data_IF_632696984145
#
_entry.id   IF_632696984145
#
_cell.length_a   1.000
_cell.length_b   1.000
_cell.length_c   1.000
_cell.angle_alpha   90.00
_cell.angle_beta   90.00
_cell.angle_gamma   90.00
#
_symmetry.space_group_name_H-M   'P 1'
#
loop_
_entity.id
_entity.type
_entity.pdbx_description
1 polymer ?
#
# COMPACT_ATOMS: atom_id res chain seq x y z
N UNK A 1 9.15 -25.71 17.93
CA UNK A 1 8.20 -24.16 17.51
C UNK A 1 8.45 -23.82 16.42
N UNK A 2 7.41 -23.13 15.05
CA UNK A 2 7.32 -22.59 14.14
C UNK A 2 8.37 -21.23 14.55
N UNK A 3 9.43 -21.10 14.06
CA UNK A 3 9.92 -19.41 14.41
C UNK A 3 10.04 -18.50 12.88
N UNK A 4 9.20 -18.92 12.23
CA UNK A 4 9.43 -17.93 11.04
C UNK A 4 7.82 -18.10 10.31
N UNK A 5 6.71 -17.00 9.94
CA UNK A 5 5.79 -17.51 9.21
C UNK A 5 6.11 -16.75 7.71
N UNK A 6 5.87 -17.21 6.69
CA UNK A 6 5.78 -16.53 4.96
C UNK A 6 4.57 -16.48 4.46
N UNK A 7 4.48 -15.53 4.57
CA UNK A 7 3.40 -15.13 3.45
C UNK A 7 3.20 -14.35 2.27
N UNK A 8 2.80 -15.58 1.28
CA UNK A 8 2.95 -15.56 -0.14
C UNK A 8 1.68 -15.31 -0.61
N UNK A 9 1.30 -13.75 -1.16
CA UNK A 9 -0.06 -13.65 -2.26
C UNK A 9 0.11 -14.59 -3.47
N UNK A 10 -0.65 -14.90 -3.95
CA UNK A 10 -1.40 -15.45 -5.42
C UNK A 10 -1.77 -14.61 -5.87
N UNK A 11 -1.86 -14.51 -7.36
CA UNK A 11 -2.45 -14.07 -8.75
C UNK A 11 -1.58 -14.20 -9.70
N UNK A 12 -2.67 -14.95 -10.17
CA UNK A 12 -2.57 -15.85 -11.75
C UNK A 12 -1.13 -16.66 -11.54
N UNK A 13 -0.79 -17.21 -11.06
CA UNK A 13 0.70 -17.53 -10.17
C UNK A 13 1.07 -19.27 -10.75
N UNK A 14 0.03 -20.05 -11.27
CA UNK A 14 -0.08 -20.99 -11.53
C UNK A 14 1.07 -21.45 -12.93
N UNK A 15 1.76 -20.89 -13.65
CA UNK A 15 3.03 -21.32 -14.18
C UNK A 15 4.34 -21.33 -12.92
N UNK A 16 4.37 -20.49 -12.36
CA UNK A 16 5.58 -19.99 -11.54
C UNK A 16 5.19 -20.74 -10.03
N UNK A 17 4.48 -21.02 -9.50
CA UNK A 17 4.14 -21.70 -8.16
C UNK A 17 4.48 -23.27 -8.01
N UNK A 18 4.76 -23.96 -9.33
CA UNK A 18 5.63 -25.61 -9.21
C UNK A 18 7.50 -24.74 -9.05
N UNK A 19 7.74 -23.62 -8.67
CA UNK A 19 9.45 -23.60 -8.92
C UNK A 19 9.21 -22.61 -7.60
N UNK A 20 8.30 -22.24 -7.25
CA UNK A 20 8.89 -20.95 -5.92
C UNK A 20 8.53 -22.19 -4.68
N UNK A 21 7.71 -23.26 -5.27
CA UNK A 21 7.61 -24.03 -3.87
C UNK A 21 9.13 -24.99 -3.71
N UNK A 22 9.39 -25.62 -5.26
CA UNK A 22 10.73 -26.54 -5.45
C UNK A 22 11.69 -25.66 -4.91
N UNK A 23 11.46 -24.17 -4.98
CA UNK A 23 12.77 -23.20 -4.45
C UNK A 23 12.58 -23.06 -3.02
N UNK A 24 11.32 -23.32 -2.07
CA UNK A 24 11.27 -23.17 -0.97
C UNK A 24 11.82 -24.27 -0.51
N UNK A 25 11.37 -25.54 -0.86
CA UNK A 25 11.97 -26.86 -0.66
C UNK A 25 13.10 -27.10 -0.67
N UNK A 26 14.29 -26.81 -1.54
CA UNK A 26 16.18 -26.52 -1.88
C UNK A 26 16.39 -25.56 -0.56
N UNK A 27 15.28 -24.11 -0.32
CA UNK A 27 16.03 -23.71 1.19
C UNK A 27 15.77 -24.12 2.59
N UNK A 28 14.58 -24.89 2.35
CA UNK A 28 14.05 -25.87 3.89
C UNK A 28 15.07 -26.57 3.94
N UNK A 29 15.78 -27.30 3.05
CA UNK A 29 16.87 -28.17 3.41
C UNK A 29 18.01 -27.86 3.87
N UNK A 30 18.43 -26.54 3.50
CA UNK A 30 19.32 -25.64 3.62
C UNK A 30 19.61 -24.78 5.23
N UNK A 31 18.69 -25.07 5.81
CA UNK A 31 18.04 -24.31 7.25
C UNK A 31 17.79 -25.37 8.23
N UNK A 32 18.24 -24.83 9.56
CA UNK A 32 18.18 -25.90 11.01
C UNK A 32 16.75 -25.36 11.53
N UNK A 33 16.24 -23.96 11.18
CA UNK A 33 15.04 -23.82 11.39
C UNK A 33 13.53 -23.77 11.24
N UNK A 34 12.72 -23.75 11.96
CA UNK A 34 11.34 -24.56 11.08
C UNK A 34 10.57 -23.33 10.66
N UNK A 35 10.30 -23.31 9.42
CA UNK A 35 9.25 -22.41 8.85
C UNK A 35 8.19 -22.60 8.67
N UNK A 36 6.87 -22.02 8.31
CA UNK A 36 5.52 -22.62 7.85
C UNK A 36 5.42 -21.15 6.69
N UNK A 37 4.46 -21.83 5.55
CA UNK A 37 3.63 -21.28 4.43
C UNK A 37 2.64 -20.77 4.98
N UNK A 38 1.90 -19.10 4.35
CA UNK A 38 0.67 -18.84 4.39
C UNK A 38 0.67 -18.47 2.12
N UNK A 39 0.15 -19.25 1.96
CA UNK A 39 -0.35 -19.19 0.61
C UNK A 39 -1.50 -18.06 0.56
N UNK A 40 -2.05 -16.84 0.00
CA UNK A 40 -3.07 -16.65 0.12
C UNK A 40 -3.15 -16.01 -1.60
N UNK A 41 -4.62 -16.90 -2.13
CA UNK A 41 -5.01 -16.82 -3.81
C UNK A 41 -5.99 -15.66 -3.51
N UNK A 42 -5.60 -14.20 -4.01
CA UNK A 42 -6.85 -12.96 -4.27
C UNK A 42 -7.43 -13.56 -5.79
N UNK A 43 -8.38 -14.26 -5.26
CA UNK A 43 -9.82 -14.35 -6.21
C UNK A 43 -9.61 -14.65 -7.74
N UNK A 44 -8.63 -15.69 -8.07
CA UNK A 44 -8.42 -16.29 -9.64
C UNK A 44 -9.63 -16.74 -9.52
N UNK A 45 -9.13 -16.90 -11.10
CA UNK A 45 -10.94 -17.73 -12.07
C UNK A 45 -11.18 -19.20 -11.22
N UNK A 46 -9.45 -19.93 -11.63
CA UNK A 46 -9.23 -21.34 -10.90
C UNK A 46 -8.45 -21.34 -9.85
N UNK A 47 -8.31 -22.34 -8.82
CA UNK A 47 -8.30 -22.25 -8.32
C UNK A 47 -6.38 -23.02 -8.21
N UNK A 48 -5.67 -22.28 -7.73
CA UNK A 48 -3.96 -23.12 -7.74
C UNK A 48 -3.70 -23.73 -6.62
N UNK A 49 -5.05 -24.63 -5.92
CA UNK A 49 -4.72 -25.35 -5.07
C UNK A 49 -3.66 -26.78 -5.50
N UNK A 50 -5.02 -27.18 -6.23
CA UNK A 50 -4.13 -28.29 -7.22
C UNK A 50 -2.98 -28.57 -7.39
N UNK A 51 -2.29 -27.34 -7.86
CA UNK A 51 -1.04 -27.24 -8.19
C UNK A 51 -0.35 -27.36 -7.35
N UNK A 52 -0.31 -26.52 -6.03
CA UNK A 52 0.14 -27.14 -5.16
C UNK A 52 0.70 -28.03 -3.99
N UNK A 53 -0.76 -28.69 -4.08
CA UNK A 53 -0.74 -29.96 -3.85
C UNK A 53 0.35 -31.14 -4.15
N UNK A 54 0.13 -30.58 -6.13
CA UNK A 54 1.27 -31.72 -6.77
C UNK A 54 2.69 -31.14 -6.52
N UNK A 55 3.01 -30.01 -6.29
CA UNK A 55 4.13 -29.48 -6.23
C UNK A 55 4.75 -29.80 -5.06
N UNK A 56 4.59 -30.81 -4.27
CA UNK A 56 4.89 -31.58 -2.87
C UNK A 56 5.82 -30.89 -2.12
N UNK A 57 5.19 -29.59 -1.12
CA UNK A 57 5.99 -29.13 -0.53
C UNK A 57 6.76 -30.03 0.65
N UNK A 58 7.25 -29.54 1.40
CA UNK A 58 8.07 -30.44 2.62
C UNK A 58 8.27 -29.82 3.77
N UNK A 59 7.56 -28.25 3.85
CA UNK A 59 7.12 -28.16 4.95
C UNK A 59 5.37 -27.41 4.91
N UNK A 60 5.23 -27.12 6.53
CA UNK A 60 3.75 -26.86 6.53
C UNK A 60 3.32 -25.58 6.18
N UNK A 61 2.35 -25.66 5.50
CA UNK A 61 1.62 -24.63 4.47
C UNK A 61 -0.31 -24.63 4.52
N UNK A 62 -0.44 -23.01 5.14
CA UNK A 62 -1.78 -22.78 4.57
C UNK A 62 -1.85 -22.64 3.39
N UNK A 63 -3.36 -22.80 2.60
CA UNK A 63 -3.76 -21.96 1.56
C UNK A 63 -5.00 -21.67 1.95
N UNK A 64 -5.02 -20.06 2.23
CA UNK A 64 -6.40 -19.14 1.85
C UNK A 64 -6.90 -18.55 0.25
N UNK A 65 -7.75 -18.92 0.06
CA UNK A 65 -8.37 -18.41 -1.30
C UNK A 65 -9.43 -16.94 -1.12
N UNK A 66 -9.27 -16.14 -1.57
CA UNK A 66 -10.05 -15.15 -1.36
C UNK A 66 -11.39 -15.32 -2.08
N UNK A 67 -12.40 -14.86 -2.26
CA UNK A 67 -13.50 -14.98 -3.38
C UNK A 67 -13.67 -14.27 -4.49
N UNK A 68 -13.14 -13.28 -4.37
CA UNK A 68 -12.61 -12.59 -5.31
C UNK A 68 -11.31 -11.53 -5.12
N UNK A 69 -11.13 -10.88 -6.40
CA UNK A 69 -9.52 -9.71 -6.59
C UNK A 69 -10.14 -9.04 -5.82
N UNK A 70 -9.06 -8.59 -4.56
CA UNK A 70 -9.50 -7.76 -3.36
C UNK A 70 -8.12 -6.96 -3.61
N UNK A 71 -6.60 -7.33 -4.21
CA UNK A 71 -5.61 -6.61 -4.83
C UNK A 71 -4.55 -7.48 -3.71
N UNK A 72 -3.15 -6.98 -4.05
CA UNK A 72 -2.06 -8.18 -3.48
C UNK A 72 -1.88 -7.48 -2.05
N UNK A 73 -2.15 -6.15 -1.77
CA UNK A 73 -2.05 -5.38 -0.58
C UNK A 73 -2.97 -5.93 0.76
N UNK A 74 -4.22 -6.32 -0.09
CA UNK A 74 -5.11 -7.19 1.00
C UNK A 74 -5.07 -8.73 1.17
N UNK A 75 -4.90 -9.56 0.14
CA UNK A 75 -4.01 -10.73 0.20
C UNK A 75 -3.10 -10.84 1.35
N UNK A 76 -2.28 -10.08 1.17
CA UNK A 76 -1.03 -10.38 2.38
C UNK A 76 -1.36 -9.66 3.43
N UNK A 77 -2.42 -8.47 3.57
CA UNK A 77 -3.06 -8.43 4.81
C UNK A 77 -3.44 -9.83 5.61
N UNK A 78 -4.39 -10.30 4.53
CA UNK A 78 -5.21 -11.46 4.96
C UNK A 78 -4.40 -13.11 5.27
N UNK A 79 -3.11 -12.62 4.84
CA UNK A 79 -1.98 -13.99 5.08
C UNK A 79 -1.23 -13.44 6.63
N UNK A 80 -1.07 -12.12 6.57
CA UNK A 80 -0.40 -11.49 8.28
C UNK A 80 -1.28 -11.88 9.29
N UNK A 81 -3.14 -11.63 9.11
CA UNK A 81 -3.74 -12.13 10.05
C UNK A 81 -3.77 -13.90 10.45
N UNK A 82 -2.90 -14.76 9.47
CA UNK A 82 -3.04 -16.33 9.94
C UNK A 82 -1.77 -16.69 10.68
N UNK A 83 -0.40 -15.35 10.63
CA UNK A 83 0.86 -15.72 11.20
C UNK A 83 0.72 -15.86 12.81
N UNK A 84 1.68 -16.63 13.71
CA UNK A 84 1.77 -16.98 14.71
C UNK A 84 2.77 -17.12 15.27
N UNK A 85 4.12 -17.31 14.28
CA UNK A 85 5.67 -17.10 14.63
C UNK A 85 5.93 -15.92 15.01
N UNK A 86 7.01 -15.97 15.76
CA UNK A 86 7.63 -15.00 16.38
C UNK A 86 8.31 -13.61 15.24
N UNK A 87 8.67 -14.12 13.63
CA UNK A 87 8.89 -13.66 13.12
C UNK A 87 7.86 -14.08 11.81
N UNK A 88 7.90 -12.41 10.98
CA UNK A 88 7.07 -12.58 9.32
C UNK A 88 7.97 -12.57 8.53
N UNK A 89 7.82 -12.94 7.55
CA UNK A 89 8.35 -12.62 6.45
C UNK A 89 7.07 -12.28 5.38
N UNK A 90 7.52 -11.31 3.98
CA UNK A 90 6.57 -11.35 3.32
C UNK A 90 7.31 -11.59 1.97
N UNK A 91 6.91 -12.48 0.64
CA UNK A 91 7.80 -12.49 -0.91
C UNK A 91 6.44 -12.15 -1.98
N UNK A 92 6.72 -11.69 -2.85
CA UNK A 92 6.17 -12.24 -4.37
C UNK A 92 6.56 -13.69 -4.62
N UNK A 93 5.32 -13.80 -5.73
CA UNK A 93 5.20 -15.15 -5.96
C UNK A 93 6.22 -15.48 -7.39
N UNK A 94 6.59 -13.95 -7.84
CA UNK A 94 6.90 -13.66 -9.06
C UNK A 94 8.80 -14.50 -8.86
N UNK A 95 9.22 -14.96 -8.09
CA UNK A 95 10.74 -15.19 -7.61
C UNK A 95 11.77 -14.32 -8.22
N UNK A 96 11.16 -13.06 -8.11
CA UNK A 96 12.61 -12.10 -8.19
C UNK A 96 13.19 -11.66 -6.71
N UNK A 97 12.42 -12.10 -5.93
CA UNK A 97 13.29 -12.20 -4.26
C UNK A 97 13.75 -13.90 -4.10
N UNK A 98 14.86 -14.54 -4.01
CA UNK A 98 14.92 -15.39 -3.62
C UNK A 98 14.85 -15.85 -1.97
N UNK A 99 14.13 -16.96 -1.74
CA UNK A 99 13.68 -17.51 0.01
C UNK A 99 15.52 -17.57 0.55
N UNK A 100 16.44 -17.47 0.23
CA UNK A 100 17.47 -17.71 0.94
C UNK A 100 18.19 -16.18 1.20
N UNK A 101 17.48 -15.13 0.38
CA UNK A 101 17.71 -14.22 1.34
C UNK A 101 17.38 -13.53 2.40
N UNK A 102 16.14 -14.34 2.78
CA UNK A 102 15.17 -13.74 3.86
C UNK A 102 16.31 -14.50 5.67
N UNK A 103 17.61 -15.15 5.26
CA UNK A 103 18.45 -15.17 5.93
C UNK A 103 18.82 -13.75 6.28
N UNK A 104 19.29 -13.19 5.47
CA UNK A 104 20.14 -12.02 5.31
C UNK A 104 19.16 -10.73 6.39
N UNK A 105 18.03 -11.10 5.78
CA UNK A 105 16.98 -9.93 6.65
C UNK A 105 16.85 -10.43 8.06
N UNK A 106 16.63 -11.93 8.46
CA UNK A 106 17.06 -11.96 9.56
C UNK A 106 17.89 -11.68 10.45
N UNK A 107 19.44 -11.91 9.71
CA UNK A 107 20.32 -11.28 10.04
C UNK A 107 20.73 -9.61 10.52
N UNK A 108 20.70 -8.81 9.46
CA UNK A 108 19.72 -7.45 9.63
C UNK A 108 18.93 -6.86 10.74
N UNK A 109 17.68 -8.08 10.65
CA UNK A 109 16.53 -7.45 11.97
C UNK A 109 17.42 -7.65 13.39
N UNK A 110 18.37 -8.56 13.90
CA UNK A 110 19.14 -9.06 14.70
C UNK A 110 20.04 -7.62 15.17
N UNK A 111 20.71 -7.82 13.91
CA UNK A 111 21.92 -6.66 14.31
C UNK A 111 21.58 -5.06 14.62
N UNK A 112 20.66 -4.88 13.63
CA UNK A 112 20.35 -3.47 14.00
C UNK A 112 18.92 -3.29 15.04
N UNK A 113 18.46 -4.31 16.05
CA UNK A 113 17.27 -4.43 16.67
C UNK A 113 16.30 -3.57 15.96
N UNK A 114 15.76 -4.00 14.98
CA UNK A 114 14.94 -3.65 14.21
C UNK A 114 13.64 -4.34 14.22
N UNK A 115 12.55 -3.87 13.81
CA UNK A 115 11.17 -4.36 14.28
C UNK A 115 10.50 -5.00 12.87
N UNK A 116 11.05 -4.15 11.78
CA UNK A 116 10.46 -4.25 10.72
C UNK A 116 12.24 -3.77 9.53
N UNK A 117 12.51 -4.39 8.79
CA UNK A 117 13.26 -5.12 7.50
C UNK A 117 12.79 -5.00 6.38
N UNK A 118 13.35 -3.59 5.14
CA UNK A 118 13.03 -4.22 3.71
C UNK A 118 14.27 -4.45 2.94
N UNK A 119 13.99 -5.50 2.02
CA UNK A 119 14.99 -5.66 1.36
C UNK A 119 14.96 -5.12 0.32
N UNK A 120 16.06 -4.36 -0.14
CA UNK A 120 16.24 -3.59 -1.38
C UNK A 120 17.54 -4.01 -2.12
N UNK A 121 17.26 -3.32 -3.42
CA UNK A 121 18.26 -3.44 -3.94
C UNK A 121 19.46 -2.64 -4.40
N UNK A 122 20.51 -2.94 -4.40
CA UNK A 122 21.59 -1.99 -4.98
C UNK A 122 20.52 -1.31 -6.36
N UNK A 123 20.69 -0.21 -5.98
CA UNK A 123 19.91 1.30 -7.51
C UNK A 123 21.10 0.79 -8.76
N UNK A 124 20.04 -0.20 -9.84
CA UNK A 124 20.11 -0.28 -11.21
C UNK A 124 20.08 1.66 -11.44
N UNK A 125 20.85 2.34 -12.37
CA UNK A 125 20.16 3.68 -12.84
C UNK A 125 19.30 3.32 -13.79
N UNK A 126 18.43 3.69 -13.91
CA UNK A 126 17.04 3.25 -14.64
C UNK A 126 16.02 4.04 -14.77
N UNK A 127 15.75 5.30 -15.80
CA UNK A 127 14.34 5.38 -16.03
C UNK A 127 13.98 6.97 -15.50
N UNK A 128 13.69 7.84 -16.05
CA UNK A 128 13.79 9.12 -15.38
C UNK A 128 12.28 8.91 -15.46
N UNK A 129 11.14 8.76 -15.81
CA UNK A 129 10.19 8.43 -15.69
C UNK A 129 9.76 7.80 -14.17
N UNK A 130 10.13 6.86 -14.23
CA UNK A 130 10.20 6.20 -12.38
C UNK A 130 10.76 7.28 -11.67
N UNK A 131 11.32 7.91 -11.30
CA UNK A 131 11.96 9.22 -10.69
C UNK A 131 10.81 10.27 -10.65
N UNK A 132 9.71 10.44 -11.58
CA UNK A 132 9.24 11.69 -11.75
C UNK A 132 7.64 11.02 -10.53
N UNK A 133 7.54 9.69 -10.84
CA UNK A 133 6.46 8.78 -10.09
C UNK A 133 6.55 8.55 -8.63
N UNK A 134 8.11 8.15 -8.30
CA UNK A 134 8.39 8.44 -6.61
C UNK A 134 9.15 9.97 -5.93
N UNK A 135 9.22 11.01 -7.00
CA UNK A 135 8.89 12.18 -6.27
C UNK A 135 7.69 12.53 -6.39
N UNK A 136 6.79 12.67 -6.90
CA UNK A 136 5.16 12.91 -6.63
C UNK A 136 4.68 11.93 -5.25
N UNK A 137 5.21 10.89 -5.46
CA UNK A 137 4.67 10.16 -4.20
C UNK A 137 5.31 10.34 -3.07
N UNK A 138 6.87 10.85 -3.05
CA UNK A 138 7.74 11.58 -1.64
C UNK A 138 7.32 12.65 -1.30
N UNK A 139 6.87 13.49 -2.51
CA UNK A 139 6.21 15.15 -1.87
C UNK A 139 4.67 15.13 -1.12
N UNK A 140 3.81 13.97 -1.56
CA UNK A 140 2.46 13.50 -0.72
C UNK A 140 3.34 12.99 0.35
N UNK A 141 3.87 12.18 0.85
CA UNK A 141 4.12 11.27 1.74
C UNK A 141 5.58 11.85 2.58
N UNK A 142 6.40 13.12 1.72
CA UNK A 142 7.32 13.89 2.67
C UNK A 142 6.68 14.31 3.89
N UNK A 143 5.22 14.33 4.61
CA UNK A 143 5.20 15.11 5.25
C UNK A 143 5.33 13.64 7.08
N UNK A 144 5.58 12.89 6.43
CA UNK A 144 5.82 11.47 7.83
C UNK A 144 7.36 11.58 7.47
N UNK A 145 8.33 11.89 7.26
CA UNK A 145 9.48 11.85 6.76
C UNK A 145 10.37 10.41 6.28
N UNK A 146 9.46 9.51 5.98
CA UNK A 146 9.24 8.04 5.16
C UNK A 146 10.07 8.16 3.95
N UNK A 147 10.89 7.22 3.93
CA UNK A 147 12.03 7.35 2.57
C UNK A 147 11.13 6.18 1.74
N UNK A 148 9.97 6.49 1.13
CA UNK A 148 9.31 5.16 0.56
C UNK A 148 10.11 5.12 -0.74
N UNK A 149 11.62 5.01 -1.32
CA UNK A 149 12.17 4.52 -2.22
C UNK A 149 13.01 3.33 -2.08
N UNK A 150 12.79 2.79 -0.65
CA UNK A 150 13.60 1.63 -0.20
C UNK A 150 12.58 0.72 0.12
N UNK A 151 11.54 0.63 -0.21
CA UNK A 151 9.68 -0.23 0.29
C UNK A 151 9.56 -1.05 -0.50
N UNK A 152 9.76 -2.28 -0.33
CA UNK A 152 9.32 -3.15 -0.83
C UNK A 152 8.67 -4.43 -0.33
N UNK A 153 7.54 -5.22 -1.09
CA UNK A 153 7.43 -6.03 -0.75
C UNK A 153 8.29 -7.48 -0.21
N UNK A 154 9.50 -7.41 -0.39
CA UNK A 154 10.23 -8.19 0.44
C UNK A 154 10.76 -7.66 1.60
N UNK A 155 10.25 -8.24 2.63
CA UNK A 155 10.19 -7.73 3.82
C UNK A 155 10.33 -8.68 5.30
N UNK A 156 10.33 -8.56 6.26
CA UNK A 156 10.84 -9.42 7.57
C UNK A 156 10.20 -8.50 8.62
N UNK A 157 9.85 -9.26 9.51
CA UNK A 157 9.17 -8.18 10.60
C UNK A 157 8.82 -8.78 11.56
N UNK A 158 8.75 -8.20 13.28
CA UNK A 158 8.39 -9.06 13.96
C UNK A 158 6.97 -8.86 13.91
N UNK A 159 6.39 -10.23 15.23
CA UNK A 159 4.82 -10.04 15.00
C UNK A 159 3.87 -8.91 15.90
N UNK A 160 4.68 -8.34 16.69
CA UNK A 160 4.11 -7.61 16.89
C UNK A 160 3.60 -6.09 16.11
N UNK A 161 4.57 -5.85 15.07
CA UNK A 161 4.25 -5.14 13.58
C UNK A 161 2.94 -5.36 13.28
N UNK A 162 2.85 -7.13 13.12
CA UNK A 162 2.18 -7.57 12.48
C UNK A 162 0.44 -7.87 12.75
N UNK A 163 0.69 -7.32 14.04
CA UNK A 163 -0.54 -7.64 15.25
C UNK A 163 -1.75 -6.86 15.12
N UNK A 164 -1.92 -5.96 14.47
CA UNK A 164 -3.16 -4.94 14.24
C UNK A 164 -4.01 -6.11 12.64
N UNK A 165 -3.01 -6.49 12.14
CA UNK A 165 -4.03 -7.41 10.96
C UNK A 165 -4.95 -8.25 11.49
N UNK A 166 -5.23 -9.12 12.67
CA UNK A 166 -5.51 -10.11 13.07
C UNK A 166 -6.72 -9.43 13.61
N UNK A 167 -7.26 -8.46 13.54
CA UNK A 167 -8.24 -7.94 14.24
C UNK A 167 -9.36 -7.06 12.51
N UNK A 168 -8.55 -7.34 11.56
CA UNK A 168 -9.07 -6.30 10.82
C UNK A 168 -9.39 -7.29 9.17
N UNK A 169 -10.78 -7.61 9.02
CA UNK A 169 -10.83 -8.20 7.62
C UNK A 169 -11.30 -6.79 6.49
N UNK A 170 -11.10 -6.04 6.62
CA UNK A 170 -10.88 -4.91 5.63
C UNK A 170 -10.19 -5.08 4.53
N UNK A 171 -10.56 -4.76 3.36
CA UNK A 171 -9.83 -4.49 2.43
C UNK A 171 -8.75 -3.16 2.35
N UNK A 172 -7.04 -3.56 1.91
CA UNK A 172 -6.56 -2.52 2.43
C UNK A 172 -5.51 -2.13 1.19
N UNK A 173 -5.50 -1.07 0.75
CA UNK A 173 -5.14 -0.07 0.14
C UNK A 173 -3.67 -0.29 -0.13
N UNK A 174 -3.28 0.27 0.66
CA UNK A 174 -1.47 0.21 0.74
C UNK A 174 -1.17 -0.35 2.07
N UNK A 175 -0.36 -1.53 2.60
CA UNK A 175 -0.34 -2.04 3.59
C UNK A 175 0.86 -1.53 4.25
N UNK A 176 1.62 -0.87 3.63
CA UNK A 176 3.15 -0.42 4.20
C UNK A 176 2.60 0.69 4.78
N UNK A 177 1.60 1.11 5.00
CA UNK A 177 1.87 2.67 6.01
C UNK A 177 0.83 1.84 7.37
N UNK A 178 0.61 0.51 7.21
CA UNK A 178 0.02 0.17 8.43
C UNK A 178 1.49 -0.52 9.23
N UNK A 179 2.31 -1.23 8.58
CA UNK A 179 3.22 -1.69 9.04
C UNK A 179 4.65 -0.88 8.90
N UNK A 180 4.62 0.65 8.66
CA UNK A 180 5.53 1.90 8.89
C UNK A 180 5.17 2.21 10.70
N UNK A 181 3.94 2.59 10.74
CA UNK A 181 3.04 3.10 11.56
C UNK A 181 3.45 1.97 13.26
N UNK A 182 3.30 0.40 12.69
CA UNK A 182 3.35 -0.22 13.98
C UNK A 182 4.66 -0.66 14.42
N UNK A 183 5.86 0.04 13.75
CA UNK A 183 7.34 -0.30 13.50
C UNK A 183 7.72 0.67 14.92
N UNK A 184 8.41 0.69 15.68
CA UNK A 184 8.84 1.26 16.65
C UNK A 184 10.42 1.72 15.33
N UNK A 185 11.52 0.68 15.10
CA UNK A 185 12.69 0.76 14.57
C UNK A 185 12.56 0.02 12.81
N UNK A 186 12.88 0.96 11.85
CA UNK A 186 12.81 0.15 10.66
C UNK A 186 14.31 -0.12 9.90
N UNK A 187 14.76 -0.41 9.47
CA UNK A 187 15.85 -0.72 8.90
C UNK A 187 15.78 -1.18 7.14
N UNK A 188 16.49 -1.04 6.55
CA UNK A 188 16.89 -1.38 4.93
C UNK A 188 17.76 -3.09 4.98
N UNK A 189 17.95 -3.66 4.40
CA UNK A 189 19.19 -4.76 3.83
C UNK A 189 18.80 -5.01 2.38
N UNK A 190 20.04 -4.40 2.07
CA UNK A 190 20.36 -5.19 0.43
C UNK A 190 20.35 -6.46 0.08
N UNK A 191 19.71 -6.83 -1.04
CA UNK A 191 19.43 -7.86 -0.95
C UNK A 191 19.34 -8.23 -2.72
N UNK A 192 19.89 -9.69 -3.15
CA UNK A 192 20.27 -9.69 -4.12
C UNK A 192 19.12 -9.87 -5.15
N UNK A 193 19.11 -9.57 -6.53
CA UNK A 193 17.68 -9.34 -7.70
C UNK A 193 18.04 -10.39 -8.45
N UNK A 194 17.46 -11.10 -8.20
CA UNK A 194 17.34 -12.22 -10.03
C UNK A 194 16.50 -11.59 -11.07
N UNK A 195 16.39 -12.04 -11.93
CA UNK A 195 15.81 -11.58 -13.12
C UNK A 195 14.42 -12.53 -13.05
N UNK A 196 12.91 -10.99 -13.28
CA UNK A 196 11.93 -11.51 -13.56
C UNK A 196 11.94 -13.29 -14.43
N UNK A 197 11.26 -13.67 -13.79
CA UNK A 197 10.72 -15.14 -14.33
C UNK A 197 9.47 -15.24 -15.27
N UNK A 198 8.88 -14.40 -16.09
CA UNK A 198 7.46 -14.17 -16.71
C UNK A 198 7.48 -12.58 -17.49
N UNK A 199 6.67 -12.70 -18.13
CA UNK A 199 6.00 -11.40 -18.92
C UNK A 199 6.27 -10.12 -18.36
N UNK A 200 6.50 -9.28 -19.26
CA UNK A 200 6.84 -7.80 -18.64
C UNK A 200 5.38 -7.29 -18.45
N UNK A 201 5.85 -6.72 -17.40
CA UNK A 201 4.46 -5.66 -16.26
C UNK A 201 4.35 -4.58 -17.83
N UNK A 202 2.82 -4.89 -17.93
CA UNK A 202 1.92 -4.36 -18.85
C UNK A 202 1.12 -3.32 -17.98
N UNK A 203 1.60 -2.39 -16.98
CA UNK A 203 1.31 -1.51 -16.58
C UNK A 203 1.18 -0.22 -17.37
N UNK A 204 -0.36 -0.26 -18.07
CA UNK A 204 -0.29 1.46 -18.56
C UNK A 204 0.03 2.44 -17.62
N UNK A 205 0.20 3.53 -18.58
CA UNK A 205 0.56 5.02 -17.52
C UNK A 205 -0.61 5.20 -17.43
N UNK A 206 -1.75 5.11 -17.84
CA UNK A 206 -3.11 5.36 -17.14
C UNK A 206 -3.67 4.51 -15.84
N UNK A 207 -3.26 3.37 -15.65
CA UNK A 207 -3.27 2.65 -14.76
C UNK A 207 -2.34 3.09 -13.21
N UNK A 208 -1.37 3.28 -13.81
CA UNK A 208 0.08 4.01 -12.66
C UNK A 208 -0.89 5.33 -12.32
N UNK A 209 -1.17 6.27 -13.37
CA UNK A 209 -1.94 7.07 -12.70
C UNK A 209 -3.09 7.07 -12.32
N UNK A 210 -3.88 6.50 -12.45
CA UNK A 210 -5.07 6.27 -11.62
C UNK A 210 -4.96 5.89 -10.09
N UNK A 211 -3.72 4.94 -9.98
CA UNK A 211 -3.17 4.40 -8.44
C UNK A 211 -2.89 4.91 -7.72
N UNK A 212 -1.61 6.10 -8.91
CA UNK A 212 -1.47 7.05 -8.06
C UNK A 212 -2.69 8.29 -7.19
N UNK A 213 -3.54 8.51 -8.06
CA UNK A 213 -4.77 9.13 -7.67
C UNK A 213 -4.99 8.81 -6.34
N UNK A 214 -5.29 7.29 -6.81
CA UNK A 214 -6.22 6.49 -5.44
C UNK A 214 -5.48 6.67 -3.98
N UNK A 215 -4.08 6.36 -4.18
CA UNK A 215 -3.50 6.58 -3.16
C UNK A 215 -3.50 8.21 -2.69
N UNK A 216 -3.25 8.77 -3.48
CA UNK A 216 -3.41 10.38 -2.89
C UNK A 216 -5.07 10.41 -2.26
N UNK A 217 -6.01 9.89 -2.29
CA UNK A 217 -7.05 10.20 -2.55
C UNK A 217 -7.51 9.33 -0.82
N UNK A 218 -6.76 8.34 -0.85
CA UNK A 218 -7.16 7.00 0.62
C UNK A 218 -6.55 7.68 1.31
N UNK A 219 -5.10 7.72 1.38
CA UNK A 219 -4.14 8.23 1.97
C UNK A 219 -3.43 8.79 2.50
N UNK A 220 -3.38 10.18 1.65
CA UNK A 220 -2.91 11.48 1.77
C UNK A 220 -4.23 12.60 2.55
N UNK A 221 -4.01 12.87 3.65
CA UNK A 221 -4.25 14.65 4.04
C UNK A 221 -3.78 15.33 3.41
N UNK A 222 -3.59 15.25 2.21
CA UNK A 222 -2.79 16.27 1.06
C UNK A 222 -3.68 16.96 0.89
N UNK A 223 -4.59 16.34 0.20
CA UNK A 223 -5.91 17.42 -0.74
C UNK A 223 -6.81 17.84 0.56
N UNK A 224 -6.97 17.14 1.59
CA UNK A 224 -7.90 17.58 2.63
C UNK A 224 -6.88 19.37 3.33
N UNK A 225 -6.06 18.93 3.45
CA UNK A 225 -4.71 20.32 3.56
C UNK A 225 -4.62 21.06 2.72
N UNK A 226 -4.64 20.84 1.58
CA UNK A 226 -4.59 22.00 0.26
C UNK A 226 -6.04 22.87 0.23
N UNK A 227 -7.07 22.00 0.80
CA UNK A 227 -8.36 22.68 -0.05
C UNK A 227 -8.51 23.54 1.36
N UNK A 228 -8.27 23.17 2.21
CA UNK A 228 -8.66 24.43 3.77
C UNK A 228 -7.72 25.63 3.80
N UNK A 229 -6.07 25.07 3.21
CA UNK A 229 -5.29 26.44 2.77
C UNK A 229 -5.74 27.23 1.60
N UNK A 230 -6.22 26.38 0.68
CA UNK A 230 -6.76 27.34 -0.25
C UNK A 230 -8.07 28.04 -0.28
N UNK A 231 -9.00 27.31 0.51
CA UNK A 231 -10.34 28.03 1.32
C UNK A 231 -9.84 29.31 2.30
N UNK A 232 -8.87 29.26 2.92
CA UNK A 232 -8.17 30.46 3.92
C UNK A 232 -7.57 31.50 3.47
N UNK A 233 -7.13 31.36 2.48
CA UNK A 233 -6.22 32.16 0.89
C UNK A 233 -7.15 32.96 0.27
N UNK A 234 -8.54 32.11 -0.24
CA UNK A 234 -9.07 32.41 -1.06
C UNK A 234 -10.05 34.10 0.36
N UNK A 235 -10.71 33.56 1.09
CA UNK A 235 -11.43 34.18 2.13
C UNK A 235 -10.34 35.55 2.58
N UNK A 236 -9.38 35.15 3.06
CA UNK A 236 -8.57 36.05 2.93
C UNK A 236 -8.11 37.32 1.87
N UNK A 237 -8.31 36.56 0.48
CA UNK A 237 -8.31 37.48 -0.49
C UNK A 237 -9.55 38.14 -0.92
N UNK A 238 -10.54 37.77 -0.97
CA UNK A 238 -11.83 38.15 -0.85
C UNK A 238 -12.37 39.33 0.17
N UNK A 239 -11.98 39.30 1.63
CA UNK A 239 -12.24 40.27 2.33
C UNK A 239 -11.10 41.33 2.23
N UNK A 240 -9.91 41.16 1.57
CA UNK A 240 -9.17 42.50 1.39
C UNK A 240 -10.13 43.61 -0.02
N UNK A 241 -10.25 42.54 -1.05
CA UNK A 241 -10.92 42.85 -2.40
C UNK A 241 -12.24 43.48 -1.85
N UNK A 242 -12.58 43.08 -0.98
CA UNK A 242 -14.43 43.48 -0.52
C UNK A 242 -14.32 45.03 0.74
N UNK A 243 -13.22 44.66 0.99
CA UNK A 243 -12.75 46.28 1.54
C UNK A 243 -12.31 47.59 0.77
N UNK A 244 -11.53 46.83 -0.25
CA UNK A 244 -10.97 48.06 -1.48
C UNK A 244 -12.53 48.38 -2.28
N UNK A 245 -13.01 47.87 -2.51
CA UNK A 245 -14.78 48.39 -3.30
C UNK A 245 -15.19 49.31 -2.14
N UNK A 246 -15.59 48.81 -0.68
CA UNK A 246 -16.10 49.61 -0.02
C UNK A 246 -15.34 50.85 -0.02
N UNK A 247 -14.21 50.75 0.29
CA UNK A 247 -13.29 52.26 -0.01
C UNK A 247 -13.69 52.96 -1.20
N UNK A 248 -13.44 52.52 -2.20
CA UNK A 248 -13.56 52.91 -3.63
C UNK A 248 -14.93 53.59 -3.09
N UNK A 249 -16.21 52.62 -2.78
CA UNK A 249 -17.34 53.24 -2.66
C UNK A 249 -17.38 54.62 -1.96
N UNK A 250 -17.00 54.59 -0.86
CA UNK A 250 -16.65 55.66 -0.10
C UNK A 250 -16.12 57.01 -0.35
N UNK A 251 -14.93 56.87 -1.46
CA UNK A 251 -14.14 58.10 -1.33
C UNK A 251 -14.54 58.35 -2.66
N UNK A 252 -14.99 57.70 -4.03
CA UNK A 252 -15.43 57.82 -5.11
C UNK A 252 -16.68 57.89 -5.59
N UNK A 253 -17.72 57.39 -4.95
CA UNK A 253 -19.25 57.80 -5.22
C UNK A 253 -19.41 57.05 -6.15
N UNK A 254 -18.45 55.77 -6.49
CA UNK A 254 -18.60 54.90 -8.11
C UNK A 254 -19.82 54.09 -7.40
N UNK A 255 -20.49 53.98 -8.84
CA UNK A 255 -21.46 52.63 -9.32
C UNK A 255 -21.10 51.55 -10.31
N UNK A 256 -19.82 51.52 -9.89
CA UNK A 256 -19.04 50.19 -10.53
C UNK A 256 -19.00 49.27 -9.58
N UNK A 257 -19.95 48.09 -9.73
CA UNK A 257 -19.35 46.88 -8.94
C UNK A 257 -20.79 45.68 -9.50
N UNK A 258 -21.98 46.14 -9.92
CA UNK A 258 -22.89 44.74 -10.36
C UNK A 258 -21.77 43.65 -11.32
N UNK A 259 -21.66 43.69 -12.23
CA UNK A 259 -20.44 42.69 -12.88
C UNK A 259 -19.59 41.80 -11.61
N UNK A 260 -18.63 42.41 -10.92
CA UNK A 260 -18.12 42.33 -10.13
C UNK A 260 -18.28 41.65 -9.01
N UNK A 261 -19.87 41.75 -8.44
CA UNK A 261 -20.46 41.02 -8.04
C UNK A 261 -21.00 39.66 -8.24
N UNK A 262 -21.66 39.58 -9.17
CA UNK A 262 -22.04 38.45 -10.30
C UNK A 262 -20.82 37.24 -10.26
N UNK A 263 -19.92 37.81 -10.68
CA UNK A 263 -18.37 36.83 -10.83
C UNK A 263 -17.69 36.42 -10.07
N UNK A 264 -18.08 37.02 -8.00
CA UNK A 264 -17.97 36.73 -7.05
C UNK A 264 -18.30 35.53 -6.77
N UNK A 265 -19.82 36.18 -7.04
CA UNK A 265 -20.76 35.23 -6.74
C UNK A 265 -20.45 33.70 -6.76
N UNK A 266 -20.72 33.75 -8.41
CA UNK A 266 -20.71 32.73 -9.19
C UNK A 266 -19.26 31.72 -8.77
N UNK A 267 -18.12 32.62 -8.63
CA UNK A 267 -16.94 31.78 -8.45
C UNK A 267 -17.09 31.26 -6.75
N UNK A 268 -17.39 31.83 -5.72
CA UNK A 268 -17.58 31.49 -4.20
C UNK A 268 -18.14 30.16 -4.78
N UNK A 269 -19.29 30.21 -5.05
CA UNK A 269 -20.61 28.98 -5.09
C UNK A 269 -19.58 27.88 -5.62
N UNK A 270 -18.75 28.01 -7.14
CA UNK A 270 -18.38 27.18 -7.31
C UNK A 270 -17.50 26.80 -6.74
N UNK A 271 -16.42 27.08 -5.88
CA UNK A 271 -15.65 26.92 -4.37
C UNK A 271 -16.42 26.28 -3.66
N UNK A 272 -17.40 27.14 -3.14
CA UNK A 272 -18.25 26.23 -1.66
C UNK A 272 -18.20 24.36 -2.35
N UNK A 273 -18.66 24.41 -4.11
CA UNK A 273 -19.67 23.43 -4.14
C UNK A 273 -18.71 21.97 -4.29
N UNK A 274 -17.31 22.65 -4.76
CA UNK A 274 -16.07 21.75 -4.91
C UNK A 274 -15.97 21.27 -3.61
N UNK A 275 -15.91 22.11 -2.76
CA UNK A 275 -15.28 21.45 -1.33
C UNK A 275 -16.05 20.95 -0.51
N UNK A 276 -17.18 20.98 -0.76
CA UNK A 276 -18.70 19.60 -0.21
C UNK A 276 -18.62 19.24 -0.51
N UNK A 277 -18.22 18.44 -2.31
CA UNK A 277 -17.93 17.70 -3.00
C UNK A 277 -16.90 16.36 -2.52
N UNK A 278 -15.97 17.31 -2.14
CA UNK A 278 -14.49 16.62 -1.58
C UNK A 278 -14.92 16.01 -0.07
N UNK A 279 -15.91 16.95 0.58
CA UNK A 279 -16.12 16.80 2.15
C UNK A 279 -17.38 15.43 1.98
N UNK A 280 -18.07 15.35 0.98
CA UNK A 280 -19.25 13.99 0.39
C UNK A 280 -18.52 13.05 0.70
N UNK A 281 -17.24 12.86 -0.31
CA UNK A 281 -16.30 11.87 -1.11
C UNK A 281 -15.57 11.14 0.47
N UNK A 282 -15.29 11.97 1.57
CA UNK A 282 -15.03 11.58 2.84
C UNK A 282 -16.02 11.54 3.99
N UNK A 283 -16.80 11.69 3.68
CA UNK A 283 -17.90 11.13 4.36
C UNK A 283 -18.59 10.06 4.21
N UNK A 284 -18.37 9.58 2.47
CA UNK A 284 -18.66 8.79 2.16
C UNK A 284 -17.90 7.14 2.53
N UNK A 285 -16.73 7.56 2.44
CA UNK A 285 -15.84 6.82 2.77
C UNK A 285 -16.06 6.33 4.29
N UNK A 286 -15.95 7.13 4.66
CA UNK A 286 -16.22 6.89 6.80
C UNK A 286 -17.31 5.99 7.00
N UNK A 287 -18.50 6.33 6.28
CA UNK A 287 -19.41 5.61 6.46
C UNK A 287 -19.48 4.12 5.78
N UNK A 288 -18.83 3.99 4.09
CA UNK A 288 -18.06 2.51 4.21
C UNK A 288 -17.77 2.03 4.96
N UNK A 289 -16.70 2.26 5.81
CA UNK A 289 -15.79 1.73 6.15
C UNK A 289 -16.54 1.71 7.84
N UNK A 290 -17.45 2.15 8.38
CA UNK A 290 -18.04 1.97 9.80
C UNK A 290 -19.02 0.83 8.92
N UNK A 291 -20.02 0.70 8.10
CA UNK A 291 -20.96 -0.11 7.93
C UNK A 291 -20.64 -1.52 7.45
N UNK A 292 -19.12 -1.51 7.50
CA UNK A 292 -18.44 -2.90 7.26
C UNK A 292 -18.96 -3.72 5.66
N UNK A 293 -19.49 -2.84 5.03
CA UNK A 293 -19.63 -3.29 3.76
C UNK A 293 -19.27 -4.04 2.56
N UNK A 294 -17.29 -3.56 2.95
CA UNK A 294 -16.27 -4.05 2.13
C UNK A 294 -15.61 -5.23 2.95
N UNK A 295 -16.52 -5.78 3.89
CA UNK A 295 -15.76 -7.41 4.48
C UNK A 295 -15.00 -8.45 3.03
N UNK A 296 -13.50 -8.56 3.44
CA UNK A 296 -13.26 -9.65 3.08
C UNK A 296 -13.96 -11.06 2.90
N UNK A 297 -14.30 -11.89 2.01
CA UNK A 297 -14.90 -12.80 2.33
C UNK A 297 -14.16 -13.92 1.52
N UNK A 298 -13.61 -15.06 2.51
CA UNK A 298 -12.93 -16.04 2.31
C UNK A 298 -13.69 -17.36 1.72
N UNK A 299 -13.15 -17.98 0.49
CA UNK A 299 -13.99 -18.77 0.21
C UNK A 299 -12.98 -20.66 0.36
N UNK A 300 -12.18 -20.34 0.42
CA UNK A 300 -11.15 -21.67 1.30
C UNK A 300 -10.08 -21.00 1.96
N UNK A 301 -10.21 -21.83 3.37
CA UNK A 301 -9.23 -21.72 4.13
C UNK A 301 -8.66 -23.23 4.78
N UNK A 302 -7.56 -23.72 4.24
CA UNK A 302 -7.01 -25.28 4.78
C UNK A 302 -5.79 -24.93 5.27
N UNK A 303 -5.44 -26.03 5.70
CA UNK A 303 -3.88 -26.36 6.29
C UNK A 303 -3.49 -27.75 5.53
N UNK A 304 -2.60 -27.58 5.09
CA UNK A 304 -2.01 -28.52 4.05
C UNK A 304 -0.53 -29.28 4.32
#
# INVERSE_FOLDING_TARGET
MVELDIVIPLYNSKKILPKLVRRLNEWKNSIDFSFNVIFVEDGDVESSKSILVKAAAIFPHRFVRLSKNYGQHTATAIGLSYCTAPLIATIDDDLQHDPFEIEKLITCLNETGSDLVFGTFEKKEHSFFRNLGSTVLQLIFSYEKVDYSSITAFRLMRSNVAASFKKSKKPIVFIEEYLLRNASKKSTCIVNHSKREGESSSYSFWSLFKFALKIIVFHSSFLLNFIIRFGVVTAVTCFFVGCYFIYKKVVYDSNEGFSALIVSIFFSTGILLMTLGVIGEYIRRIWINQNELDQIMIAEDEQL
#
